data_IF_057145302942
#
_entry.id   IF_057145302942
#
_cell.length_a   1.000
_cell.length_b   1.000
_cell.length_c   1.000
_cell.angle_alpha   90.00
_cell.angle_beta   90.00
_cell.angle_gamma   90.00
#
_symmetry.space_group_name_H-M   'P 1'
#
loop_
_entity.id
_entity.type
_entity.pdbx_description
1 polymer ?
#
# COMPACT_ATOMS: atom_id res chain seq x y z
N UNK A 1 -42.94 -79.78 45.42
CA UNK A 1 -43.58 -78.68 45.51
C UNK A 1 -43.32 -77.66 43.95
N UNK A 2 -43.77 -77.67 43.18
CA UNK A 2 -43.26 -77.40 41.84
C UNK A 2 -43.31 -75.46 42.44
N UNK A 3 -41.95 -74.76 42.01
CA UNK A 3 -41.73 -73.72 42.07
C UNK A 3 -40.90 -72.78 40.58
N UNK A 4 -41.53 -71.95 40.33
CA UNK A 4 -40.95 -71.06 39.21
C UNK A 4 -40.22 -69.67 39.78
N UNK A 5 -39.25 -69.44 38.79
CA UNK A 5 -38.01 -68.35 39.28
C UNK A 5 -39.15 -67.13 38.44
N UNK A 6 -38.72 -65.64 38.83
CA UNK A 6 -38.93 -64.41 38.20
C UNK A 6 -37.82 -64.60 36.86
N UNK A 7 -38.08 -63.74 35.89
CA UNK A 7 -37.61 -63.58 35.06
C UNK A 7 -35.99 -63.29 35.44
N UNK A 8 -35.99 -62.25 36.10
CA UNK A 8 -34.52 -61.95 36.42
C UNK A 8 -33.88 -62.82 38.08
N UNK A 9 -34.73 -63.74 37.92
CA UNK A 9 -34.56 -64.54 39.25
C UNK A 9 -33.99 -66.32 38.95
N UNK A 10 -33.43 -66.80 39.52
CA UNK A 10 -32.84 -67.97 39.47
C UNK A 10 -33.17 -69.20 40.73
N UNK A 11 -33.72 -70.37 40.78
CA UNK A 11 -33.58 -71.40 41.95
C UNK A 11 -32.46 -71.98 42.20
N UNK A 12 -31.99 -71.93 43.32
CA UNK A 12 -30.54 -72.93 43.84
C UNK A 12 -31.46 -74.21 44.79
N UNK A 13 -31.27 -75.80 43.72
CA UNK A 13 -31.28 -76.34 44.44
C UNK A 13 -30.82 -77.24 44.91
N UNK A 14 -30.80 -77.83 46.38
CA UNK A 14 -29.82 -78.39 46.97
C UNK A 14 -30.63 -79.35 47.90
N UNK A 15 -29.80 -80.61 48.51
CA UNK A 15 -30.20 -81.75 48.97
C UNK A 15 -30.08 -83.25 48.56
N UNK A 16 -31.52 -83.70 48.93
CA UNK A 16 -31.37 -85.51 48.64
C UNK A 16 -31.37 -85.75 46.70
N UNK A 17 -30.32 -86.36 46.61
CA UNK A 17 -30.07 -86.57 45.10
C UNK A 17 -29.63 -85.73 44.43
N UNK A 18 -28.70 -84.21 44.85
CA UNK A 18 -28.22 -83.24 44.36
C UNK A 18 -26.36 -83.31 44.53
N UNK A 19 -25.78 -83.26 43.80
CA UNK A 19 -24.39 -83.51 44.83
C UNK A 19 -23.88 -82.53 44.86
N UNK A 20 -24.04 -80.86 43.93
CA UNK A 20 -23.41 -79.75 44.85
C UNK A 20 -24.75 -78.73 44.67
N UNK A 21 -25.30 -78.18 43.84
CA UNK A 21 -25.86 -76.66 43.43
C UNK A 21 -26.53 -77.59 41.97
N UNK A 22 -27.94 -76.83 42.23
CA UNK A 22 -29.06 -77.10 41.18
C UNK A 22 -29.22 -76.30 40.31
N UNK A 23 -29.34 -75.42 39.59
CA UNK A 23 -29.62 -74.05 39.01
C UNK A 23 -30.96 -74.56 38.23
N UNK A 24 -32.03 -73.77 38.26
CA UNK A 24 -33.33 -73.62 37.13
C UNK A 24 -33.85 -72.58 37.59
N UNK A 25 -34.70 -72.15 35.97
CA UNK A 25 -35.75 -71.48 36.55
C UNK A 25 -37.03 -71.87 37.13
N UNK A 26 -37.32 -73.43 36.71
CA UNK A 26 -38.43 -73.91 36.76
C UNK A 26 -38.09 -75.47 37.48
N UNK A 27 -38.60 -76.03 38.52
CA UNK A 27 -38.21 -77.62 38.95
C UNK A 27 -39.46 -77.68 40.12
N UNK A 28 -38.81 -78.85 39.84
CA UNK A 28 -39.87 -79.75 41.44
C UNK A 28 -39.04 -79.85 42.52
N UNK A 29 -39.55 -79.44 43.70
CA UNK A 29 -38.84 -79.85 44.96
C UNK A 29 -39.49 -80.72 45.11
N UNK A 30 -38.41 -81.37 45.91
CA UNK A 30 -38.94 -83.34 46.16
C UNK A 30 -38.92 -82.82 47.93
N UNK A 31 -39.45 -84.15 48.80
CA UNK A 31 -39.15 -83.47 49.83
C UNK A 31 -37.24 -83.94 50.44
N UNK A 32 -36.99 -83.31 51.00
CA UNK A 32 -35.46 -83.40 51.80
C UNK A 32 -34.76 -82.79 50.69
N UNK A 33 -35.11 -81.67 49.35
CA UNK A 33 -34.37 -80.99 49.11
C UNK A 33 -34.61 -79.25 49.92
N UNK A 34 -34.07 -78.57 49.56
CA UNK A 34 -34.22 -77.24 49.86
C UNK A 34 -33.78 -75.85 48.74
N UNK A 35 -34.65 -75.10 48.78
CA UNK A 35 -34.69 -74.18 47.77
C UNK A 35 -34.47 -72.84 47.84
N UNK A 36 -33.74 -72.28 47.04
CA UNK A 36 -33.40 -71.09 47.69
C UNK A 36 -33.84 -69.91 46.12
N UNK A 37 -33.92 -68.78 46.26
CA UNK A 37 -33.85 -68.28 45.13
C UNK A 37 -33.11 -66.74 44.97
N UNK A 38 -32.53 -66.55 43.89
CA UNK A 38 -31.86 -65.23 44.14
C UNK A 38 -31.95 -64.15 42.75
N UNK A 39 -31.67 -63.11 42.92
CA UNK A 39 -31.28 -62.23 41.65
C UNK A 39 -29.91 -61.85 41.23
N UNK A 40 -30.38 -61.88 39.58
CA UNK A 40 -29.22 -61.77 38.72
C UNK A 40 -29.02 -60.63 38.34
N UNK A 41 -30.16 -59.67 38.64
CA UNK A 41 -30.25 -58.22 38.44
C UNK A 41 -28.83 -57.71 38.42
N UNK A 42 -28.51 -57.13 38.45
CA UNK A 42 -26.99 -55.79 38.13
C UNK A 42 -27.63 -54.80 38.94
N UNK A 43 -26.44 -54.65 40.34
CA UNK A 43 -26.71 -53.54 41.14
C UNK A 43 -25.83 -53.07 41.21
N UNK A 44 -25.55 -51.42 41.31
CA UNK A 44 -25.16 -50.29 41.81
C UNK A 44 -24.72 -49.69 42.61
N UNK A 45 -23.29 -50.02 42.94
CA UNK A 45 -22.54 -50.25 44.22
C UNK A 45 -21.80 -48.32 44.08
N UNK A 46 -21.71 -47.46 44.93
CA UNK A 46 -21.22 -46.32 44.87
C UNK A 46 -20.45 -46.70 46.27
N UNK A 47 -19.59 -46.06 45.71
CA UNK A 47 -18.18 -45.80 46.75
C UNK A 47 -17.21 -44.87 46.89
N UNK A 48 -16.53 -44.35 47.84
CA UNK A 48 -15.74 -43.36 47.54
C UNK A 48 -14.15 -43.55 48.12
N UNK A 49 -13.33 -44.30 47.01
CA UNK A 49 -12.34 -44.67 47.51
C UNK A 49 -10.99 -43.80 48.51
N UNK A 50 -10.61 -44.05 49.42
CA UNK A 50 -9.61 -42.93 49.95
C UNK A 50 -8.05 -43.98 49.80
N UNK A 51 -7.36 -43.13 48.81
CA UNK A 51 -6.13 -43.55 48.68
C UNK A 51 -4.76 -42.52 48.50
N UNK A 52 -3.70 -42.83 48.24
CA UNK A 52 -2.43 -42.35 47.88
C UNK A 52 -2.17 -42.61 46.81
N UNK A 53 -1.33 -41.33 46.18
CA UNK A 53 -0.40 -41.64 44.98
C UNK A 53 0.88 -41.86 45.70
N UNK A 54 0.86 -42.38 44.49
CA UNK A 54 3.43 -42.66 44.62
C UNK A 54 4.04 -41.16 45.50
N UNK A 55 3.93 -40.10 45.44
CA UNK A 55 4.25 -38.39 46.00
C UNK A 55 3.66 -38.24 47.98
N UNK A 56 2.39 -39.47 47.58
CA UNK A 56 2.06 -39.60 49.17
C UNK A 56 0.55 -38.34 49.45
N UNK A 57 0.51 -37.89 48.25
CA UNK A 57 -0.53 -36.94 48.13
C UNK A 57 -2.42 -37.83 48.37
N UNK A 58 -2.74 -38.08 48.94
CA UNK A 58 -3.99 -38.46 49.66
C UNK A 58 -5.03 -38.09 48.89
N UNK A 59 -5.90 -38.60 48.19
CA UNK A 59 -7.47 -38.33 47.36
C UNK A 59 -8.30 -39.20 47.26
N UNK A 60 -9.39 -38.63 46.95
CA UNK A 60 -10.71 -39.18 47.16
C UNK A 60 -11.17 -39.79 45.70
N UNK A 61 -11.47 -41.05 45.25
CA UNK A 61 -11.83 -41.33 43.96
C UNK A 61 -13.43 -42.05 44.18
N UNK A 62 -14.96 -41.50 44.01
CA UNK A 62 -15.56 -41.15 43.96
C UNK A 62 -16.24 -42.05 42.63
N UNK A 63 -16.88 -43.51 42.57
CA UNK A 63 -17.19 -43.80 41.88
C UNK A 63 -18.32 -44.87 41.99
N UNK A 64 -19.01 -45.21 40.96
CA UNK A 64 -20.25 -46.01 40.83
C UNK A 64 -19.86 -46.94 39.47
N UNK A 65 -20.41 -48.38 39.90
CA UNK A 65 -20.20 -49.63 39.27
C UNK A 65 -21.16 -50.31 39.43
N UNK A 66 -21.86 -51.08 38.15
CA UNK A 66 -22.79 -51.42 38.16
C UNK A 66 -22.51 -52.83 38.23
N UNK A 67 -22.40 -53.75 38.89
CA UNK A 67 -21.80 -55.52 38.73
C UNK A 67 -23.51 -56.37 39.15
N UNK A 68 -23.11 -57.31 38.10
CA UNK A 68 -23.82 -58.33 38.46
C UNK A 68 -23.16 -59.60 38.69
N UNK A 69 -23.82 -60.67 38.89
CA UNK A 69 -23.76 -61.90 38.07
C UNK A 69 -23.38 -62.48 36.47
N UNK A 70 -22.73 -63.11 36.05
CA UNK A 70 -22.64 -63.35 34.35
C UNK A 70 -23.85 -64.48 34.23
N UNK A 71 -24.63 -63.93 33.59
CA UNK A 71 -25.88 -64.43 33.09
C UNK A 71 -25.28 -65.75 32.19
N UNK A 72 -24.74 -65.64 31.28
CA UNK A 72 -24.45 -66.68 30.17
C UNK A 72 -23.33 -67.46 30.31
N UNK A 73 -22.65 -67.53 31.74
CA UNK A 73 -22.21 -68.27 31.50
C UNK A 73 -22.56 -69.14 33.18
N UNK A 74 -22.77 -70.76 33.29
CA UNK A 74 -23.43 -71.36 34.07
C UNK A 74 -22.37 -71.24 35.67
N UNK A 75 -21.21 -71.83 35.32
CA UNK A 75 -19.82 -71.81 35.97
C UNK A 75 -20.15 -70.70 36.78
N UNK A 76 -19.86 -69.43 36.34
CA UNK A 76 -19.96 -67.88 37.01
C UNK A 76 -21.32 -68.06 38.07
N UNK A 77 -22.13 -68.58 37.41
CA UNK A 77 -23.84 -68.38 38.41
C UNK A 77 -23.73 -69.41 39.46
N UNK A 78 -23.06 -70.86 39.14
CA UNK A 78 -22.85 -71.62 40.20
C UNK A 78 -21.77 -70.58 41.74
N UNK A 79 -20.90 -70.06 41.09
CA UNK A 79 -19.66 -69.10 42.08
C UNK A 79 -20.79 -68.46 43.16
N UNK A 80 -21.68 -67.48 42.25
CA UNK A 80 -22.35 -66.37 43.15
C UNK A 80 -23.60 -67.32 43.48
N UNK A 81 -24.08 -68.31 43.14
CA UNK A 81 -24.98 -69.06 44.25
C UNK A 81 -24.29 -69.79 45.56
N UNK A 82 -22.60 -70.39 45.44
CA UNK A 82 -22.12 -70.54 46.57
C UNK A 82 -21.71 -69.61 47.19
N UNK A 83 -21.45 -68.42 46.96
CA UNK A 83 -21.12 -66.88 47.33
C UNK A 83 -22.58 -66.52 48.29
N UNK A 84 -23.82 -66.49 48.02
CA UNK A 84 -25.38 -66.08 48.45
C UNK A 84 -25.78 -66.85 49.24
N UNK A 85 -25.18 -68.42 49.31
CA UNK A 85 -25.68 -69.11 50.44
C UNK A 85 -25.54 -68.86 51.81
N UNK A 86 -26.49 -69.17 52.04
CA UNK A 86 -26.90 -68.81 53.92
C UNK A 86 -25.91 -69.06 55.10
N UNK A 87 -24.68 -68.67 54.84
CA UNK A 87 -23.80 -68.31 56.13
C UNK A 87 -24.14 -66.76 56.66
N UNK A 88 -24.71 -66.66 57.15
CA UNK A 88 -25.28 -65.33 58.46
C UNK A 88 -26.04 -64.57 57.49
N UNK A 89 -27.37 -63.98 58.08
CA UNK A 89 -28.49 -63.16 57.54
C UNK A 89 -27.67 -61.21 57.54
N UNK A 90 -26.98 -61.25 56.48
CA UNK A 90 -26.87 -59.88 56.17
C UNK A 90 -26.58 -59.76 54.94
N UNK A 91 -27.62 -59.00 53.98
CA UNK A 91 -27.53 -59.00 52.22
C UNK A 91 -25.99 -57.83 51.99
N UNK A 92 -25.42 -57.70 52.97
CA UNK A 92 -24.47 -56.42 52.85
C UNK A 92 -22.92 -57.71 52.73
N UNK A 93 -22.76 -59.21 52.83
CA UNK A 93 -21.81 -59.85 52.21
C UNK A 93 -20.90 -59.60 51.22
N UNK A 94 -22.07 -59.70 49.98
CA UNK A 94 -21.33 -59.17 48.69
C UNK A 94 -21.07 -58.02 48.49
N UNK A 95 -21.69 -56.60 48.80
CA UNK A 95 -21.29 -55.52 49.04
C UNK A 95 -19.81 -55.38 49.62
N UNK A 96 -19.21 -56.27 51.10
CA UNK A 96 -18.43 -55.81 51.89
C UNK A 96 -17.53 -56.28 50.92
N UNK A 97 -17.49 -57.58 49.65
CA UNK A 97 -16.51 -58.04 49.12
C UNK A 97 -16.37 -57.41 48.22
N UNK A 98 -17.46 -57.06 47.32
CA UNK A 98 -17.54 -55.86 46.08
C UNK A 98 -16.43 -54.43 46.89
N UNK A 99 -16.82 -54.16 47.67
CA UNK A 99 -16.27 -52.77 48.03
C UNK A 99 -14.52 -52.96 48.40
N UNK A 100 -14.18 -54.08 49.07
CA UNK A 100 -12.73 -54.60 49.68
C UNK A 100 -12.06 -54.73 48.36
N UNK A 101 -12.12 -55.73 47.40
CA UNK A 101 -11.56 -55.75 46.20
C UNK A 101 -11.59 -54.80 45.20
N UNK A 102 -12.18 -53.93 44.92
CA UNK A 102 -11.87 -52.60 44.23
C UNK A 102 -11.30 -51.55 45.46
N UNK A 103 -11.79 -51.50 46.62
CA UNK A 103 -10.22 -50.56 47.03
C UNK A 103 -9.52 -51.23 47.62
N UNK A 104 -8.84 -52.13 47.97
CA UNK A 104 -7.85 -53.11 47.40
C UNK A 104 -7.09 -52.66 46.13
N UNK A 105 -7.40 -53.12 45.09
CA UNK A 105 -6.83 -52.56 43.52
C UNK A 105 -6.83 -51.31 43.45
N UNK A 106 -7.66 -50.30 43.31
CA UNK A 106 -7.49 -49.10 43.47
C UNK A 106 -6.36 -48.14 44.08
N UNK A 107 -5.94 -48.68 45.36
CA UNK A 107 -5.31 -48.31 46.65
C UNK A 107 -3.67 -49.09 45.99
N UNK A 108 -3.83 -49.82 45.45
CA UNK A 108 -2.23 -50.67 44.40
C UNK A 108 -2.06 -49.82 43.44
N UNK A 109 -3.15 -49.42 42.15
CA UNK A 109 -2.39 -48.94 41.34
C UNK A 109 -2.73 -47.32 41.77
N UNK A 110 -3.26 -46.65 42.50
CA UNK A 110 -2.57 -45.20 42.81
C UNK A 110 -1.78 -45.23 43.49
N UNK A 111 -1.07 -46.13 44.47
CA UNK A 111 0.34 -45.75 44.91
C UNK A 111 1.63 -45.86 43.88
N UNK A 112 1.14 -46.45 42.95
CA UNK A 112 2.29 -46.63 41.72
C UNK A 112 2.52 -45.48 40.99
N UNK A 113 1.41 -44.78 40.83
CA UNK A 113 1.10 -43.23 39.55
C UNK A 113 1.48 -42.03 40.41
N UNK A 114 1.79 -41.28 39.74
CA UNK A 114 2.09 -39.72 40.21
C UNK A 114 0.47 -38.77 40.38
N UNK A 115 0.23 -38.09 40.96
CA UNK A 115 -0.61 -37.45 40.76
C UNK A 115 -1.44 -36.84 40.00
N UNK A 116 -0.26 -35.87 38.61
CA UNK A 116 -0.59 -35.92 37.90
C UNK A 116 -0.89 -37.02 36.59
N UNK A 117 -0.35 -37.89 36.59
CA UNK A 117 -0.48 -38.99 35.67
C UNK A 117 -1.71 -39.94 36.35
N UNK A 118 -2.32 -39.87 37.33
CA UNK A 118 -4.11 -40.03 37.85
C UNK A 118 -4.60 -39.17 37.35
N UNK A 119 -4.40 -37.43 37.18
CA UNK A 119 -5.53 -36.83 36.60
C UNK A 119 -5.41 -36.16 35.46
N UNK A 120 -4.33 -37.02 34.21
CA UNK A 120 -3.86 -36.70 33.33
C UNK A 120 -4.58 -38.11 32.39
N UNK A 121 -3.88 -38.92 32.99
CA UNK A 121 -4.33 -40.43 32.49
C UNK A 121 -5.71 -40.69 32.74
N UNK A 122 -6.83 -40.32 33.18
CA UNK A 122 -7.90 -40.75 33.66
C UNK A 122 -8.55 -41.36 32.72
N UNK A 123 -8.04 -41.67 31.77
CA UNK A 123 -8.48 -42.67 30.80
C UNK A 123 -7.91 -44.00 31.13
N UNK A 124 -6.58 -44.24 31.10
CA UNK A 124 -5.99 -44.80 31.08
C UNK A 124 -6.19 -45.71 32.33
N UNK A 125 -5.81 -45.03 34.00
CA UNK A 125 -6.11 -45.27 34.93
C UNK A 125 -7.62 -46.23 35.40
N UNK A 126 -8.59 -45.58 34.71
CA UNK A 126 -9.60 -46.50 34.31
C UNK A 126 -9.69 -47.54 33.90
N UNK A 127 -9.29 -47.82 32.65
CA UNK A 127 -9.41 -48.96 32.29
C UNK A 127 -8.23 -49.94 33.16
N UNK A 128 -7.07 -49.34 33.33
CA UNK A 128 -6.38 -50.41 34.25
C UNK A 128 -7.16 -50.89 35.54
N UNK A 129 -7.47 -50.11 36.28
CA UNK A 129 -8.99 -49.99 37.39
C UNK A 129 -9.98 -51.63 37.26
N UNK A 130 -10.20 -50.62 36.28
CA UNK A 130 -11.42 -51.88 35.56
C UNK A 130 -10.84 -53.05 35.21
N UNK A 131 -9.99 -53.49 34.57
CA UNK A 131 -9.33 -54.48 34.05
C UNK A 131 -8.67 -55.39 35.62
N UNK A 132 -7.74 -54.82 36.40
CA UNK A 132 -7.82 -55.40 38.07
C UNK A 132 -8.79 -55.97 38.55
N UNK A 133 -9.63 -55.22 38.73
CA UNK A 133 -11.24 -55.60 39.24
C UNK A 133 -11.54 -56.42 39.19
N UNK A 134 -11.97 -56.59 37.35
CA UNK A 134 -12.76 -57.41 36.87
C UNK A 134 -12.21 -58.94 36.87
N UNK A 135 -10.82 -58.85 36.94
CA UNK A 135 -10.11 -60.21 36.80
C UNK A 135 -9.96 -61.20 38.90
N UNK A 136 -10.44 -60.05 39.79
CA UNK A 136 -10.65 -60.45 40.91
C UNK A 136 -11.95 -60.93 40.84
N UNK A 137 -13.13 -60.02 40.21
CA UNK A 137 -14.75 -60.15 40.52
C UNK A 137 -14.63 -61.51 39.78
N UNK A 138 -14.07 -61.76 38.55
CA UNK A 138 -14.28 -63.69 37.88
C UNK A 138 -14.19 -64.35 38.67
N UNK A 139 -13.72 -64.60 40.25
CA UNK A 139 -13.32 -65.53 41.31
C UNK A 139 -14.74 -66.06 41.57
N UNK A 140 -15.24 -65.16 42.00
CA UNK A 140 -16.84 -64.94 42.52
C UNK A 140 -17.96 -65.16 41.45
N UNK A 141 -17.56 -65.13 40.54
CA UNK A 141 -18.53 -65.27 39.09
C UNK A 141 -18.96 -63.46 39.11
N UNK A 142 -18.93 -62.59 39.04
CA UNK A 142 -19.17 -61.54 39.10
C UNK A 142 -18.70 -60.83 37.71
N UNK A 143 -19.61 -59.60 37.34
CA UNK A 143 -19.35 -58.97 35.85
C UNK A 143 -19.14 -57.20 36.35
N UNK A 144 -18.22 -56.35 35.95
CA UNK A 144 -18.80 -55.28 36.04
C UNK A 144 -19.26 -54.81 34.25
N UNK A 145 -20.80 -54.40 34.56
CA UNK A 145 -21.15 -54.34 33.37
C UNK A 145 -21.40 -52.55 32.97
N UNK A 146 -20.67 -51.72 33.88
CA UNK A 146 -20.80 -50.63 33.55
C UNK A 146 -19.79 -49.71 35.14
N UNK A 147 -18.72 -48.67 34.69
CA UNK A 147 -17.82 -48.36 35.89
C UNK A 147 -17.78 -46.86 35.61
N UNK A 148 -18.69 -46.34 36.05
CA UNK A 148 -18.87 -44.57 36.07
C UNK A 148 -17.67 -44.26 37.42
N UNK A 149 -16.32 -43.73 36.34
CA UNK A 149 -15.41 -43.17 37.91
C UNK A 149 -15.50 -41.40 37.49
N UNK A 150 -16.18 -40.98 38.46
CA UNK A 150 -16.48 -39.20 38.77
C UNK A 150 -15.12 -38.93 38.70
N UNK A 151 -15.08 -37.38 39.05
CA UNK A 151 -13.86 -36.38 39.40
C UNK A 151 -13.13 -36.73 40.25
N UNK A 152 -11.53 -37.05 40.72
CA UNK A 152 -10.90 -37.36 41.97
C UNK A 152 -11.41 -35.60 42.86
N UNK A 153 -11.25 -35.65 43.82
CA UNK A 153 -11.89 -34.87 45.26
C UNK A 153 -10.81 -34.89 46.02
N UNK A 154 -10.17 -33.48 46.59
CA UNK A 154 -9.31 -33.73 47.62
C UNK A 154 -9.76 -34.23 48.78
N UNK A 155 -9.03 -35.08 49.57
CA UNK A 155 -9.44 -35.00 50.82
C UNK A 155 -9.59 -34.01 51.95
N UNK A 156 -10.82 -33.64 52.73
CA UNK A 156 -10.95 -32.67 53.27
C UNK A 156 -9.85 -32.13 54.39
N UNK A 157 -8.92 -31.39 53.73
CA UNK A 157 -8.02 -30.19 54.35
C UNK A 157 -6.62 -30.49 53.35
N UNK A 158 -6.96 -30.73 52.22
CA UNK A 158 -5.66 -30.81 51.23
C UNK A 158 -6.94 -29.70 49.95
N UNK A 159 -5.75 -29.16 49.39
CA UNK A 159 -6.48 -28.12 48.40
C UNK A 159 -5.80 -28.48 46.92
N UNK A 160 -5.18 -29.69 47.37
CA UNK A 160 -4.35 -29.67 45.95
C UNK A 160 -5.09 -29.31 44.59
N UNK A 161 -6.02 -30.24 43.79
CA UNK A 161 -6.86 -30.08 42.80
C UNK A 161 -7.40 -28.58 42.64
N UNK A 162 -7.70 -28.39 43.95
CA UNK A 162 -8.10 -26.65 43.28
C UNK A 162 -6.88 -25.54 43.45
N UNK A 163 -5.96 -25.76 43.52
CA UNK A 163 -4.66 -25.06 43.28
C UNK A 163 -3.66 -25.56 41.87
N UNK A 164 -3.78 -26.64 41.79
CA UNK A 164 -3.65 -26.95 40.08
C UNK A 164 -4.28 -27.08 38.89
N UNK A 165 -5.84 -26.86 38.97
CA UNK A 165 -7.20 -26.31 38.55
C UNK A 165 -6.88 -24.93 38.07
N UNK A 166 -6.35 -24.13 39.15
CA UNK A 166 -5.62 -22.62 38.93
C UNK A 166 -4.88 -22.72 38.40
N UNK A 167 -3.63 -23.18 38.41
CA UNK A 167 -1.95 -23.53 37.81
C UNK A 167 -2.52 -23.42 36.34
N UNK A 168 -3.42 -24.62 35.91
CA UNK A 168 -3.79 -25.13 34.59
C UNK A 168 -4.42 -23.87 34.17
N UNK A 169 -5.43 -23.46 34.85
CA UNK A 169 -6.11 -22.53 33.59
C UNK A 169 -5.38 -21.20 33.68
N UNK A 170 -4.54 -20.72 34.44
CA UNK A 170 -3.36 -19.38 34.35
C UNK A 170 -2.33 -20.11 33.28
N UNK A 171 -1.67 -20.73 32.89
CA UNK A 171 -0.79 -22.00 31.66
C UNK A 171 -1.48 -21.35 31.32
N UNK A 172 -2.77 -21.88 30.74
CA UNK A 172 -3.50 -21.52 29.69
C UNK A 172 -4.03 -20.09 29.25
N UNK A 173 -4.00 -19.45 30.19
CA UNK A 173 -4.82 -18.42 30.18
C UNK A 173 -3.14 -17.34 29.54
N UNK A 174 -1.87 -17.86 30.11
CA UNK A 174 -0.59 -16.78 29.61
C UNK A 174 -0.07 -17.74 28.83
N UNK A 175 -0.10 -18.33 28.04
CA UNK A 175 -0.16 -19.55 26.55
C UNK A 175 -0.75 -18.62 25.67
N UNK A 176 -2.33 -18.37 26.02
CA UNK A 176 -2.75 -17.68 24.73
C UNK A 176 -2.40 -16.03 24.77
N UNK A 177 -2.00 -15.36 25.88
CA UNK A 177 -1.14 -14.30 25.97
C UNK A 177 -0.06 -14.12 25.11
N UNK A 178 0.83 -15.05 25.27
CA UNK A 178 2.08 -15.18 24.66
C UNK A 178 1.19 -15.26 23.24
N UNK A 179 0.98 -15.78 22.60
CA UNK A 179 0.92 -16.63 21.32
C UNK A 179 -0.36 -15.19 20.85
N UNK A 180 -1.29 -14.08 21.51
CA UNK A 180 -1.82 -12.87 20.81
C UNK A 180 -0.41 -11.92 20.87
N UNK A 181 0.25 -11.59 21.59
CA UNK A 181 1.51 -11.36 21.74
C UNK A 181 2.80 -10.88 20.53
N UNK A 182 2.76 -12.55 20.33
CA UNK A 182 3.75 -12.65 19.31
C UNK A 182 2.87 -12.43 17.46
N UNK A 183 1.50 -12.69 17.85
CA UNK A 183 1.19 -12.77 16.51
C UNK A 183 0.42 -10.74 16.35
N UNK A 184 0.34 -10.30 17.32
CA UNK A 184 0.51 -8.31 17.42
C UNK A 184 1.76 -7.84 16.65
N UNK A 185 2.86 -8.60 17.54
CA UNK A 185 4.12 -8.53 17.03
C UNK A 185 4.79 -8.53 15.47
N UNK A 186 4.37 -9.82 14.73
CA UNK A 186 4.53 -10.51 13.77
C UNK A 186 3.37 -9.32 12.70
N UNK A 187 2.27 -9.38 13.13
CA UNK A 187 1.37 -7.95 12.47
C UNK A 187 2.08 -6.89 12.53
N UNK A 188 2.23 -5.76 13.44
CA UNK A 188 3.30 -4.82 13.26
C UNK A 188 4.24 -4.78 12.85
N UNK A 189 4.93 -6.10 12.95
CA UNK A 189 6.26 -5.73 12.21
C UNK A 189 5.78 -5.61 10.21
N UNK A 190 5.18 -6.53 10.18
CA UNK A 190 4.50 -6.72 8.60
C UNK A 190 3.97 -5.91 8.39
N UNK A 191 3.08 -4.79 9.03
CA UNK A 191 2.73 -3.60 8.72
C UNK A 191 4.08 -2.32 8.43
N UNK A 192 4.68 -2.46 9.52
CA UNK A 192 5.80 -1.11 9.01
C UNK A 192 6.56 -1.93 8.10
N UNK A 193 6.53 -3.24 7.73
CA UNK A 193 7.77 -3.57 6.27
C UNK A 193 6.83 -2.99 5.49
N UNK A 194 5.70 -3.05 4.82
CA UNK A 194 4.60 -2.53 3.74
C UNK A 194 4.92 -1.13 3.51
N UNK A 195 4.66 -0.84 5.27
CA UNK A 195 4.36 1.02 4.90
C UNK A 195 6.35 1.23 4.19
N UNK A 196 7.06 1.23 5.08
CA UNK A 196 8.54 1.38 4.55
C UNK A 196 8.60 1.16 3.30
N UNK A 197 8.26 -0.09 2.47
CA UNK A 197 8.41 -0.09 1.21
C UNK A 197 7.11 0.44 0.22
N UNK A 198 6.59 0.72 0.72
CA UNK A 198 5.14 1.75 -0.09
C UNK A 198 6.38 2.96 0.39
N UNK A 199 7.04 3.52 1.34
CA UNK A 199 7.24 4.67 1.11
C UNK A 199 8.50 4.81 0.50
N UNK A 200 9.51 3.63 0.03
CA UNK A 200 10.88 3.70 -0.44
C UNK A 200 10.54 3.84 -1.86
N UNK A 201 9.10 2.80 -2.49
CA UNK A 201 8.68 2.76 -3.93
C UNK A 201 7.65 4.21 -4.07
N UNK A 202 7.16 4.56 -2.97
CA UNK A 202 6.72 6.39 -3.56
C UNK A 202 8.01 7.65 -4.17
N UNK A 203 8.79 7.09 -2.76
CA UNK A 203 10.40 7.63 -3.41
C UNK A 203 10.98 7.48 -4.79
N UNK A 204 11.15 6.29 -4.43
CA UNK A 204 11.87 5.89 -6.05
C UNK A 204 11.22 6.48 -7.31
N UNK A 205 9.46 6.15 -7.47
CA UNK A 205 8.56 6.62 -8.42
C UNK A 205 8.77 8.15 -8.38
N UNK A 206 8.84 8.80 -7.45
CA UNK A 206 8.76 10.69 -7.54
C UNK A 206 10.19 10.63 -8.09
N UNK A 207 11.46 10.42 -7.49
CA UNK A 207 12.62 10.52 -8.31
C UNK A 207 12.39 9.84 -9.64
N UNK A 208 12.13 9.24 -9.77
CA UNK A 208 12.49 8.67 -11.28
C UNK A 208 11.20 9.61 -11.97
N UNK A 209 10.54 10.28 -11.67
CA UNK A 209 9.59 11.20 -12.62
C UNK A 209 10.06 12.38 -12.06
N UNK A 210 10.28 13.11 -11.50
CA UNK A 210 11.54 14.12 -11.43
C UNK A 210 12.63 13.80 -12.61
N UNK A 211 13.39 12.86 -12.71
CA UNK A 211 14.40 12.85 -14.03
C UNK A 211 13.52 12.96 -15.01
N UNK A 212 12.50 11.64 -15.05
CA UNK A 212 11.61 11.94 -16.84
C UNK A 212 11.21 13.59 -16.79
N UNK A 213 10.41 14.41 -16.07
CA UNK A 213 10.25 15.74 -16.10
C UNK A 213 11.54 16.74 -16.78
N UNK A 214 12.69 16.24 -15.94
CA UNK A 214 14.17 17.10 -16.38
C UNK A 214 13.95 16.85 -17.89
N UNK A 215 14.44 15.85 -18.09
CA UNK A 215 14.73 15.00 -19.38
C UNK A 215 13.66 15.81 -19.88
N UNK A 216 12.54 15.80 -20.55
CA UNK A 216 11.38 16.44 -21.06
C UNK A 216 11.64 17.78 -21.52
N UNK A 217 11.53 18.70 -20.23
CA UNK A 217 12.17 19.98 -20.38
C UNK A 217 13.84 20.35 -20.94
N UNK A 218 14.40 19.50 -20.90
CA UNK A 218 16.18 19.37 -21.24
C UNK A 218 15.91 19.11 -22.64
N UNK A 219 14.80 18.52 -23.68
CA UNK A 219 14.55 18.16 -24.92
C UNK A 219 13.27 19.56 -25.16
N UNK A 220 12.09 19.76 -24.64
CA UNK A 220 11.54 20.64 -24.60
C UNK A 220 12.63 22.19 -25.26
N UNK A 221 13.48 22.47 -24.20
CA UNK A 221 14.82 23.67 -24.31
C UNK A 221 15.16 23.54 -25.24
N UNK A 222 15.97 22.54 -25.51
CA UNK A 222 16.18 21.81 -27.19
C UNK A 222 16.05 22.02 -28.27
N UNK A 223 14.42 21.88 -28.40
CA UNK A 223 13.89 21.63 -29.40
C UNK A 223 13.41 23.09 -29.78
N UNK A 224 12.73 24.01 -28.80
CA UNK A 224 12.95 25.70 -28.76
C UNK A 224 14.14 26.45 -28.95
N UNK A 225 15.43 26.20 -28.50
CA UNK A 225 16.42 26.49 -28.71
C UNK A 225 16.78 26.09 -30.47
N UNK A 226 15.84 25.34 -30.67
CA UNK A 226 16.21 24.89 -32.14
C UNK A 226 15.71 26.04 -33.55
N UNK A 227 14.47 25.73 -32.72
CA UNK A 227 13.35 26.82 -33.61
C UNK A 227 13.42 27.97 -33.74
N UNK A 228 14.07 28.54 -32.35
CA UNK A 228 14.49 29.84 -32.23
C UNK A 228 15.78 30.42 -32.84
N UNK A 229 16.82 28.83 -33.41
CA UNK A 229 17.47 29.78 -34.08
C UNK A 229 17.25 29.63 -35.44
N UNK A 230 16.21 28.73 -36.04
CA UNK A 230 15.48 28.32 -37.43
C UNK A 230 14.96 29.97 -37.86
N UNK A 231 14.36 29.95 -36.94
CA UNK A 231 13.44 31.69 -36.95
C UNK A 231 14.92 32.92 -37.01
N UNK A 232 15.37 33.00 -35.84
CA UNK A 232 17.03 33.77 -36.32
C UNK A 232 17.64 33.79 -37.95
N UNK A 233 17.70 32.48 -38.23
CA UNK A 233 18.76 32.11 -39.41
C UNK A 233 17.72 33.00 -40.55
N UNK A 234 16.44 32.56 -40.33
CA UNK A 234 15.19 33.14 -41.35
C UNK A 234 14.96 34.72 -41.64
N UNK A 235 15.47 35.40 -40.14
CA UNK A 235 15.15 36.62 -40.27
C UNK A 235 16.29 37.34 -40.41
N UNK A 236 17.69 36.70 -40.26
CA UNK A 236 18.77 36.94 -40.49
C UNK A 236 18.82 36.98 -42.62
N UNK A 237 18.46 36.25 -42.59
CA UNK A 237 18.29 36.12 -44.41
C UNK A 237 17.55 36.75 -44.91
N UNK A 238 16.36 37.01 -44.18
CA UNK A 238 15.24 38.21 -44.92
C UNK A 238 16.00 39.66 -45.05
N UNK A 239 16.74 39.88 -43.11
CA UNK A 239 17.16 40.95 -43.06
C UNK A 239 18.84 41.63 -44.50
N UNK A 240 19.63 40.07 -44.64
CA UNK A 240 20.57 40.04 -45.78
C UNK A 240 19.52 40.36 -47.27
N UNK A 241 18.45 39.76 -47.17
CA UNK A 241 17.86 40.20 -48.71
C UNK A 241 16.85 41.38 -48.70
N UNK A 242 17.20 42.21 -47.26
CA UNK A 242 16.23 43.43 -47.33
C UNK A 242 17.15 44.40 -47.72
N UNK A 243 18.99 44.12 -47.40
CA UNK A 243 19.99 45.11 -46.92
C UNK A 243 20.47 45.03 -48.50
N UNK A 244 20.26 44.10 -49.42
CA UNK A 244 20.75 43.54 -50.71
C UNK A 244 19.51 44.86 -51.57
N UNK A 245 18.48 44.35 -51.43
CA UNK A 245 17.43 44.86 -52.18
C UNK A 245 17.48 46.71 -52.05
N UNK A 246 17.79 46.68 -50.51
CA UNK A 246 18.06 48.37 -50.29
C UNK A 246 19.23 49.03 -50.97
N UNK A 247 20.70 48.30 -51.31
CA UNK A 247 21.83 48.45 -51.78
C UNK A 247 21.85 48.76 -53.33
N UNK A 248 20.58 47.81 -53.56
CA UNK A 248 20.03 47.42 -55.28
C UNK A 248 19.49 48.87 -55.56
N UNK A 249 18.76 49.41 -54.73
CA UNK A 249 17.80 50.58 -54.84
C UNK A 249 18.77 51.83 -54.40
N UNK A 250 19.40 51.50 -53.78
CA UNK A 250 20.32 52.94 -53.45
C UNK A 250 21.58 52.94 -54.70
N UNK A 251 21.74 52.23 -55.39
CA UNK A 251 22.55 52.23 -56.55
C UNK A 251 21.59 52.84 -57.40
N UNK A 252 20.42 52.21 -57.48
CA UNK A 252 19.47 52.76 -58.72
C UNK A 252 19.52 54.48 -58.53
N UNK A 253 19.10 54.83 -57.04
CA UNK A 253 18.88 56.28 -56.76
C UNK A 253 20.28 56.79 -57.23
N UNK A 254 21.46 56.66 -56.91
CA UNK A 254 22.60 57.25 -57.27
C UNK A 254 22.72 57.85 -58.83
N UNK A 255 22.28 56.52 -59.41
CA UNK A 255 22.43 56.27 -60.78
C UNK A 255 21.66 57.87 -61.39
N UNK A 256 20.41 57.76 -60.67
CA UNK A 256 19.91 58.85 -61.57
C UNK A 256 19.75 59.95 -60.70
N UNK A 257 20.66 60.38 -59.79
CA UNK A 257 21.02 61.30 -59.26
C UNK A 257 22.48 61.86 -59.66
N UNK A 258 23.15 61.15 -60.59
CA UNK A 258 24.44 61.45 -61.22
C UNK A 258 23.49 61.85 -62.41
N UNK A 259 23.23 61.19 -63.15
CA UNK A 259 22.25 61.66 -64.64
C UNK A 259 21.59 63.10 -64.05
N UNK A 260 20.74 63.39 -62.90
CA UNK A 260 20.20 64.28 -62.89
C UNK A 260 20.66 65.93 -62.75
N UNK A 261 22.28 65.25 -62.15
CA UNK A 261 22.70 66.34 -61.61
C UNK A 261 24.02 66.42 -63.39
N UNK A 262 24.29 65.53 -63.93
CA UNK A 262 24.75 65.86 -65.04
C UNK A 262 24.05 66.83 -66.30
N UNK A 263 22.45 66.60 -66.43
CA UNK A 263 21.91 67.44 -67.19
C UNK A 263 21.53 68.63 -66.02
N UNK A 264 21.67 69.01 -64.73
CA UNK A 264 21.00 70.44 -64.39
C UNK A 264 22.75 71.40 -64.57
N UNK A 265 23.95 70.49 -64.80
CA UNK A 265 25.27 71.01 -65.39
C UNK A 265 25.31 72.07 -66.37
N UNK A 266 24.36 70.63 -67.62
CA UNK A 266 24.89 70.93 -68.64
C UNK A 266 23.65 72.03 -69.23
N UNK A 267 22.52 71.94 -68.44
CA UNK A 267 21.31 73.06 -68.50
C UNK A 267 22.19 74.70 -68.25
N UNK A 268 23.01 74.35 -66.62
CA UNK A 268 23.62 75.75 -66.54
C UNK A 268 24.76 76.28 -67.51
N UNK A 269 25.49 75.69 -67.80
CA UNK A 269 26.52 75.60 -68.80
C UNK A 269 25.61 75.88 -70.46
N UNK A 270 24.98 76.26 -70.74
CA UNK A 270 23.89 76.61 -71.77
C UNK A 270 23.75 77.91 -71.29
N UNK A 271 23.14 78.35 -70.06
CA UNK A 271 22.73 79.22 -69.75
C UNK A 271 24.06 80.74 -70.04
N UNK A 272 25.50 79.94 -69.42
CA UNK A 272 26.04 80.63 -69.49
C UNK A 272 27.01 81.05 -70.90
N UNK A 273 27.05 79.85 -71.27
CA UNK A 273 27.14 80.02 -72.95
C UNK A 273 26.39 81.44 -73.72
N UNK A 274 25.20 81.19 -73.46
CA UNK A 274 24.11 81.77 -74.16
C UNK A 274 24.47 83.22 -73.21
N UNK A 275 24.80 83.81 -72.41
CA UNK A 275 25.11 84.57 -71.46
C UNK A 275 26.25 85.58 -71.98
N UNK A 276 27.28 84.78 -72.46
CA UNK A 276 28.50 84.90 -72.96
C UNK A 276 28.40 85.93 -74.57
N UNK A 277 27.47 84.79 -75.36
CA UNK A 277 27.30 85.63 -76.14
C UNK A 277 26.24 86.96 -76.26
N UNK A 278 25.71 87.24 -75.61
CA UNK A 278 24.78 88.18 -75.26
C UNK A 278 25.79 89.71 -74.55
N UNK A 279 26.64 89.24 -73.87
CA UNK A 279 27.78 90.04 -73.31
C UNK A 279 28.54 90.59 -74.68
N UNK A 280 29.14 89.90 -75.58
CA UNK A 280 29.73 90.27 -76.65
C UNK A 280 29.04 91.20 -77.49
N UNK A 281 27.95 90.97 -77.95
CA UNK A 281 26.95 91.83 -78.98
C UNK A 281 26.80 93.09 -78.32
N UNK A 282 26.48 93.32 -76.80
CA UNK A 282 26.20 94.54 -76.05
C UNK A 282 27.83 95.03 -76.07
N UNK A 283 29.12 94.42 -75.82
CA UNK A 283 30.12 95.21 -76.35
C UNK A 283 30.74 96.25 -77.48
N UNK A 284 29.83 95.07 -78.78
CA UNK A 284 29.94 96.09 -80.03
C UNK A 284 29.11 96.98 -80.14
N UNK A 285 27.59 96.56 -79.66
CA UNK A 285 27.00 97.88 -79.67
C UNK A 285 27.84 99.44 -79.06
N UNK A 286 28.03 99.04 -77.94
CA UNK A 286 29.00 99.59 -77.22
C UNK A 286 29.88 100.42 -77.68
N UNK A 287 31.11 99.85 -78.73
CA UNK A 287 31.77 100.03 -79.30
C UNK A 287 31.28 101.34 -80.53
N UNK A 288 30.62 100.84 -81.21
CA UNK A 288 29.85 101.41 -82.33
C UNK A 288 29.33 102.66 -82.12
N UNK A 289 28.90 102.96 -80.87
CA UNK A 289 27.99 104.54 -80.01
C UNK A 289 29.14 104.92 -79.43
N UNK A 290 30.93 104.73 -79.22
CA UNK A 290 31.69 105.24 -79.15
C UNK A 290 32.39 106.01 -80.64
N UNK A 291 32.28 105.56 -81.28
CA UNK A 291 32.85 105.89 -82.89
C UNK A 291 31.96 107.15 -83.68
N UNK A 292 30.71 107.32 -83.38
CA UNK A 292 29.51 108.18 -83.69
C UNK A 292 29.35 109.25 -82.63
N UNK A 293 29.87 109.24 -81.40
CA UNK A 293 30.06 110.35 -80.63
C UNK A 293 31.84 111.03 -81.05
N UNK A 294 32.44 110.26 -81.29
CA UNK A 294 33.93 111.20 -81.47
C UNK A 294 33.73 111.47 -83.24
N UNK A 295 32.99 111.23 -83.94
CA UNK A 295 32.71 112.08 -85.53
C UNK A 295 32.14 113.31 -85.27
N UNK A 296 30.80 113.51 -84.08
CA UNK A 296 30.48 114.61 -83.61
C UNK A 296 31.18 115.70 -83.47
N UNK A 297 32.05 115.19 -82.48
CA UNK A 297 32.70 116.59 -81.86
C UNK A 297 33.44 117.53 -82.72
N UNK A 298 34.41 116.30 -83.83
CA UNK A 298 35.01 116.66 -85.01
C UNK A 298 34.37 118.34 -85.77
N UNK A 299 33.36 117.69 -86.23
CA UNK A 299 32.69 118.60 -86.69
C UNK A 299 32.25 119.51 -86.20
N UNK A 300 31.93 119.93 -85.08
CA UNK A 300 31.29 120.97 -84.40
C UNK A 300 32.49 121.72 -84.20
N UNK A 301 34.02 121.68 -83.93
CA UNK A 301 34.82 122.45 -83.78
C UNK A 301 35.49 122.86 -85.06
N UNK A 302 35.66 122.13 -86.36
CA UNK A 302 35.33 122.97 -87.36
C UNK A 302 34.74 124.10 -87.74
N UNK A 303 33.25 124.11 -87.05
CA UNK A 303 31.88 124.80 -87.78
C UNK A 303 32.35 126.45 -86.71
N UNK A 304 32.48 126.12 -85.91
CA UNK A 304 33.02 127.45 -84.98
C UNK A 304 34.21 128.25 -85.24
N UNK A 305 35.51 127.95 -85.47
CA UNK A 305 36.22 128.68 -86.49
C UNK A 305 36.18 129.37 -87.52
N UNK A 306 35.09 128.71 -88.54
CA UNK A 306 35.02 129.35 -89.38
C UNK A 306 34.46 130.71 -89.60
N UNK A 307 33.10 130.56 -88.61
CA UNK A 307 31.98 131.59 -88.43
C UNK A 307 32.62 132.93 -87.65
N UNK A 308 33.21 132.91 -86.70
CA UNK A 308 34.26 134.19 -86.22
C UNK A 308 34.85 134.66 -87.09
N UNK A 309 36.08 134.48 -87.89
CA UNK A 309 36.93 134.77 -88.70
C UNK A 309 36.15 135.98 -89.95
N UNK A 310 34.98 135.90 -90.35
CA UNK A 310 33.85 136.20 -91.28
C UNK A 310 33.07 137.39 -90.88
N UNK A 311 33.17 137.32 -89.58
CA UNK A 311 31.84 138.77 -88.41
C UNK A 311 32.49 139.89 -88.55
N UNK A 312 33.99 139.21 -87.87
CA UNK A 312 34.73 140.71 -88.04
C UNK A 312 35.73 141.00 -89.37
N UNK A 313 35.90 140.75 -89.58
CA UNK A 313 36.20 141.08 -91.47
C UNK A 313 35.32 142.00 -91.83
N UNK A 314 33.93 141.96 -91.78
CA UNK A 314 32.66 142.55 -92.32
C UNK A 314 32.60 143.65 -91.09
N UNK A 315 32.69 143.95 -89.81
CA UNK A 315 33.00 145.03 -88.79
C UNK A 315 33.70 146.11 -88.98
N UNK A 316 35.04 145.47 -89.51
CA UNK A 316 36.24 146.53 -89.45
C UNK A 316 35.65 147.60 -91.54
N UNK A 317 35.36 146.99 -92.36
CA UNK A 317 35.12 147.41 -93.61
C UNK A 317 33.70 147.86 -93.32
N UNK A 318 32.85 148.24 -92.55
CA UNK A 318 31.79 148.67 -92.57
C UNK A 318 32.14 150.24 -91.40
N UNK A 319 33.07 149.97 -90.49
CA UNK A 319 33.45 151.73 -90.06
C UNK A 319 34.31 152.83 -91.08
N UNK A 320 34.83 151.77 -92.11
CA UNK A 320 35.84 152.84 -93.18
C UNK A 320 34.82 153.67 -94.20
N UNK A 321 33.64 152.80 -94.02
CA UNK A 321 32.73 153.80 -95.53
C UNK A 321 31.84 154.36 -94.52
N UNK A 322 31.41 154.37 -93.25
CA UNK A 322 30.90 155.67 -93.20
C UNK A 322 31.26 157.32 -92.69
N UNK A 323 32.72 157.31 -92.64
CA UNK A 323 33.27 158.27 -92.65
C UNK A 323 33.97 159.34 -94.25
N UNK A 324 33.15 158.56 -95.43
CA UNK A 324 32.88 159.68 -96.22
C UNK A 324 31.05 159.45 -96.87
N UNK A 325 30.11 160.26 -96.15
CA UNK A 325 29.38 161.03 -97.30
C UNK A 325 28.18 161.76 -96.22
N UNK A 326 28.88 163.09 -96.09
CA UNK A 326 27.21 164.48 -95.97
C UNK A 326 28.07 164.75 -94.41
N UNK A 327 28.30 166.19 -94.17
CA UNK A 327 28.27 167.40 -95.11
C UNK A 327 27.19 167.73 -95.55
N UNK A 328 26.48 168.54 -94.60
CA UNK A 328 25.39 169.67 -95.00
C UNK A 328 25.09 170.18 -94.09
#
# INVERSE_FOLDING_TARGET
>A
MYKVANASEYLVITGVGIPDIKLAKKAWVLPGQSCTVFDVSPVNYTFEVQAMSAEKLPFVLPAVFTIGPRVDDEASLLKYAKLISPHDKLSNHVKELVQGVIEGETRVLAASMTMEEIFKGTKDFKHEVFEKVQLELNQFGLLIYNANVKQLVDVPGHEYFSYLGQKTQMEAANQAKVDVAEAKMKGEIGAKLREGQTLQNAAKIDAETRIVSTQRQGEGKKEEIRVKTEVKVYENQREAELAEANADLAKKKAGWTKEAQVAEVEAAKAVALREAELQREVERMNALTRTEKLKAEFLSQASVEYDTKVRIHIISKFMELFNKHFDL
#
